data_IF_335087269984
#
_entry.id   IF_335087269984
#
_cell.length_a   1.000
_cell.length_b   1.000
_cell.length_c   1.000
_cell.angle_alpha   90.00
_cell.angle_beta   90.00
_cell.angle_gamma   90.00
#
_symmetry.space_group_name_H-M   'P 1'
#
loop_
_entity.id
_entity.type
_entity.pdbx_description
1 polymer ?
#
# COMPACT_ATOMS: atom_id res chain seq x y z
N UNK A 1 2.78 -6.03 13.46
CA UNK A 1 4.23 -6.77 13.23
C UNK A 1 4.37 -6.93 11.98
N UNK A 2 5.53 -6.26 11.76
CA UNK A 2 6.24 -6.20 10.08
C UNK A 2 7.09 -7.56 10.32
N UNK A 3 7.10 -8.35 9.16
CA UNK A 3 8.41 -8.94 8.47
C UNK A 3 8.90 -8.18 7.38
N UNK A 4 10.00 -8.15 6.86
CA UNK A 4 10.38 -7.97 5.22
C UNK A 4 10.93 -8.92 4.90
N UNK A 5 10.53 -8.49 3.73
CA UNK A 5 11.08 -9.58 2.52
C UNK A 5 12.46 -9.20 2.09
N UNK A 6 13.25 -8.60 2.87
CA UNK A 6 14.77 -7.92 2.84
C UNK A 6 15.52 -9.47 2.33
N UNK A 7 16.37 -9.02 1.66
CA UNK A 7 17.56 -10.37 0.75
C UNK A 7 17.25 -10.52 -0.03
N UNK A 8 18.15 -11.39 -0.38
CA UNK A 8 18.62 -11.77 -1.92
C UNK A 8 17.05 -12.53 -2.33
N UNK A 9 17.23 -12.04 -3.85
CA UNK A 9 15.95 -12.63 -4.73
C UNK A 9 16.35 -12.72 -5.64
N UNK A 10 16.35 -14.04 -6.02
CA UNK A 10 16.64 -14.81 -7.26
C UNK A 10 15.86 -13.92 -8.72
N UNK A 11 17.04 -13.23 -9.21
CA UNK A 11 16.27 -13.01 -10.69
C UNK A 11 16.89 -13.61 -12.33
N UNK A 12 15.43 -14.30 -12.84
CA UNK A 12 16.12 -15.17 -13.34
C UNK A 12 15.31 -14.19 -14.89
N UNK A 13 15.24 -14.23 -16.02
CA UNK A 13 15.66 -14.08 -17.57
C UNK A 13 14.36 -15.29 -17.71
N UNK A 14 13.01 -14.99 -18.61
CA UNK A 14 12.07 -16.13 -19.06
C UNK A 14 11.42 -15.69 -20.44
N UNK A 15 12.21 -15.35 -21.11
CA UNK A 15 12.23 -14.94 -22.87
C UNK A 15 13.35 -15.30 -23.29
N UNK A 16 14.71 -14.63 -23.26
CA UNK A 16 16.03 -14.92 -23.47
C UNK A 16 16.82 -15.60 -22.22
N UNK A 17 17.20 -16.79 -22.08
CA UNK A 17 17.20 -17.77 -21.45
C UNK A 17 19.00 -17.96 -21.42
N UNK A 18 19.77 -17.43 -21.93
CA UNK A 18 20.82 -16.83 -22.18
C UNK A 18 21.22 -15.55 -21.41
N UNK A 19 20.58 -14.72 -21.13
CA UNK A 19 20.81 -14.34 -19.96
C UNK A 19 21.09 -14.81 -18.20
N UNK A 20 22.35 -14.28 -18.12
CA UNK A 20 22.77 -14.86 -16.30
C UNK A 20 21.71 -14.86 -15.68
N UNK A 21 21.33 -15.64 -14.64
CA UNK A 21 20.84 -15.28 -13.35
C UNK A 21 21.45 -15.03 -12.30
N UNK A 22 20.77 -13.69 -11.43
CA UNK A 22 21.86 -13.47 -10.32
C UNK A 22 20.80 -13.12 -9.41
N UNK A 23 21.42 -12.66 -7.84
CA UNK A 23 20.86 -12.30 -6.68
C UNK A 23 20.85 -10.70 -7.03
N UNK A 24 19.37 -9.90 -6.50
CA UNK A 24 19.09 -8.65 -6.39
C UNK A 24 18.99 -8.50 -5.21
N UNK A 25 18.84 -7.49 -4.78
CA UNK A 25 18.39 -6.45 -3.46
C UNK A 25 17.19 -5.43 -3.81
N UNK A 26 15.70 -4.85 -2.93
CA UNK A 26 15.60 -3.82 -3.22
C UNK A 26 15.65 -2.99 -2.03
N UNK A 27 15.35 -1.54 -2.24
CA UNK A 27 15.17 -0.76 -3.50
C UNK A 27 16.27 -0.88 -4.86
N UNK A 28 15.39 -1.16 -6.04
CA UNK A 28 16.11 -0.65 -6.98
C UNK A 28 15.87 -1.75 -8.11
N UNK A 29 16.32 -1.13 -9.64
CA UNK A 29 16.37 -1.52 -10.92
C UNK A 29 16.81 -3.05 -10.97
N UNK A 30 16.26 -3.54 -11.92
CA UNK A 30 16.87 -5.27 -12.18
C UNK A 30 18.49 -4.74 -12.90
N UNK A 31 18.07 -3.95 -13.80
CA UNK A 31 19.78 -3.19 -14.34
C UNK A 31 20.87 -3.42 -13.54
N UNK A 32 20.88 -3.56 -12.01
CA UNK A 32 21.64 -3.00 -11.17
C UNK A 32 22.72 -4.34 -11.22
N UNK A 33 22.01 -5.72 -11.15
CA UNK A 33 22.65 -7.14 -11.51
C UNK A 33 22.74 -7.57 -12.58
N UNK A 34 22.06 -6.94 -13.27
CA UNK A 34 22.33 -7.79 -15.46
C UNK A 34 23.33 -7.20 -15.53
N UNK A 35 24.20 -7.97 -16.72
CA UNK A 35 25.08 -7.66 -17.80
C UNK A 35 24.84 -6.26 -18.50
N UNK A 36 26.00 -5.40 -17.91
CA UNK A 36 25.94 -3.74 -19.01
C UNK A 36 25.92 -3.68 -19.98
N UNK A 37 25.31 -4.85 -21.18
CA UNK A 37 25.53 -5.15 -22.27
C UNK A 37 24.03 -4.83 -22.70
N UNK A 38 23.10 -4.90 -22.01
CA UNK A 38 21.80 -5.21 -22.07
C UNK A 38 21.62 -3.79 -21.36
N UNK A 39 20.73 -2.96 -22.27
CA UNK A 39 20.20 -1.66 -22.49
C UNK A 39 18.62 -1.52 -21.89
N UNK A 40 18.19 -0.29 -20.66
CA UNK A 40 16.99 -0.36 -19.90
C UNK A 40 15.54 -0.90 -20.73
N UNK A 41 15.54 -0.72 -22.85
CA UNK A 41 15.14 -1.28 -23.27
C UNK A 41 15.22 -2.40 -23.88
N UNK A 42 16.14 -2.74 -23.71
CA UNK A 42 16.17 -4.86 -23.86
C UNK A 42 15.72 -5.55 -22.61
N UNK A 43 15.98 -4.76 -21.31
CA UNK A 43 15.72 -5.30 -20.02
C UNK A 43 13.85 -4.72 -20.69
N UNK A 44 13.45 -4.08 -20.85
CA UNK A 44 11.97 -3.99 -20.34
C UNK A 44 11.28 -4.84 -21.27
N UNK A 45 11.59 -5.13 -22.32
CA UNK A 45 11.34 -5.82 -23.54
C UNK A 45 11.39 -7.53 -22.96
N UNK A 46 11.84 -7.75 -22.06
CA UNK A 46 12.30 -9.62 -21.62
C UNK A 46 10.99 -9.44 -20.20
N UNK A 47 11.14 -10.62 -20.27
CA UNK A 47 10.22 -11.06 -19.19
C UNK A 47 11.43 -11.51 -17.97
N UNK A 48 10.54 -11.30 -16.47
CA UNK A 48 11.59 -11.78 -15.56
C UNK A 48 10.59 -12.50 -14.55
N UNK A 49 11.37 -13.42 -13.84
CA UNK A 49 10.97 -13.77 -12.21
C UNK A 49 12.00 -13.55 -11.12
N UNK A 50 11.24 -12.89 -10.34
CA UNK A 50 12.00 -12.86 -9.11
C UNK A 50 11.36 -13.78 -8.22
N UNK A 51 12.30 -14.64 -7.59
CA UNK A 51 11.95 -15.65 -6.73
C UNK A 51 12.87 -15.23 -5.07
N UNK A 52 12.09 -15.43 -4.09
CA UNK A 52 12.03 -15.54 -2.68
C UNK A 52 11.69 -16.47 -1.88
N UNK A 53 12.71 -17.19 -0.87
CA UNK A 53 11.86 -18.11 -0.11
C UNK A 53 12.14 -17.91 1.42
N UNK A 54 11.13 -17.78 2.13
CA UNK A 54 11.43 -17.48 3.79
C UNK A 54 10.68 -19.08 4.77
N UNK A 55 11.69 -18.93 5.64
CA UNK A 55 10.76 -19.74 6.32
C UNK A 55 9.45 -19.64 7.11
N UNK A 56 8.51 -20.10 7.33
CA UNK A 56 6.86 -19.91 8.27
C UNK A 56 6.91 -21.00 9.30
N UNK A 57 6.74 -20.09 10.61
CA UNK A 57 6.15 -21.06 11.90
C UNK A 57 5.37 -20.68 12.44
N UNK A 58 4.62 -21.76 12.87
CA UNK A 58 3.65 -21.37 13.64
C UNK A 58 3.25 -20.81 14.57
N UNK A 59 3.90 -19.71 14.88
CA UNK A 59 3.76 -18.34 15.64
C UNK A 59 3.39 -17.28 14.59
N UNK A 60 3.68 -17.50 13.57
CA UNK A 60 3.39 -16.07 12.24
C UNK A 60 2.05 -16.65 11.42
N UNK A 61 1.42 -18.46 11.77
CA UNK A 61 0.82 -19.05 10.73
C UNK A 61 -1.05 -18.62 12.11
N UNK A 62 -0.28 -18.17 13.34
CA UNK A 62 -1.58 -17.93 14.60
C UNK A 62 -1.64 -16.25 14.58
N UNK A 63 -1.35 -15.76 13.57
CA UNK A 63 -1.97 -14.80 12.88
C UNK A 63 -3.70 -14.88 12.28
N UNK A 64 -4.26 -14.02 12.98
CA UNK A 64 -5.81 -14.33 11.39
C UNK A 64 -6.18 -13.89 10.68
N UNK A 65 -4.94 -12.43 10.02
CA UNK A 65 -4.48 -12.22 8.93
C UNK A 65 -3.18 -12.07 8.91
N UNK A 66 -3.04 -11.59 7.29
CA UNK A 66 -1.21 -11.71 7.19
C UNK A 66 -1.57 -11.10 5.75
N UNK A 67 -1.39 -9.64 5.28
CA UNK A 67 -1.50 -9.06 4.40
C UNK A 67 0.67 -8.90 4.09
N UNK A 68 0.74 -9.36 2.41
CA UNK A 68 1.80 -8.83 1.97
C UNK A 68 1.22 -7.64 0.87
N UNK A 69 2.59 -6.73 1.18
CA UNK A 69 2.67 -5.57 0.92
C UNK A 69 3.89 -5.11 0.03
N UNK A 70 3.23 -4.83 -1.01
CA UNK A 70 4.05 -4.57 -2.20
C UNK A 70 4.16 -3.04 -3.01
N UNK A 71 5.31 -2.14 -3.07
CA UNK A 71 5.00 -0.62 -2.89
C UNK A 71 5.93 -0.24 -3.94
N UNK A 72 5.88 0.93 -5.19
CA UNK A 72 6.93 0.65 -6.03
C UNK A 72 7.57 -0.16 -6.97
N UNK A 73 6.50 -0.56 -7.45
CA UNK A 73 6.18 -1.10 -8.40
C UNK A 73 5.53 -0.66 -9.83
N UNK A 74 5.99 -0.21 -11.09
CA UNK A 74 5.83 0.71 -11.82
C UNK A 74 5.48 0.36 -13.23
N UNK A 75 5.18 -1.50 -13.22
CA UNK A 75 5.75 -1.78 -14.41
C UNK A 75 4.24 -3.21 -14.17
N UNK A 76 3.63 -3.46 -15.08
CA UNK A 76 2.92 -5.09 -15.00
C UNK A 76 3.62 -5.94 -14.58
N UNK A 77 2.97 -6.40 -13.25
CA UNK A 77 4.02 -7.53 -13.00
C UNK A 77 2.88 -8.35 -11.83
N UNK A 78 2.76 -9.72 -12.05
CA UNK A 78 1.94 -10.77 -11.16
C UNK A 78 2.63 -10.92 -9.88
N UNK A 79 2.27 -11.13 -8.85
CA UNK A 79 2.31 -11.40 -7.61
C UNK A 79 1.95 -13.09 -7.32
N UNK A 80 3.01 -13.99 -7.18
CA UNK A 80 2.82 -14.99 -6.37
C UNK A 80 2.94 -15.42 -4.89
N UNK A 81 2.43 -16.58 -4.40
CA UNK A 81 2.84 -16.93 -3.09
C UNK A 81 2.51 -18.64 -3.22
N UNK A 82 3.27 -19.20 -3.05
CA UNK A 82 3.88 -20.62 -3.17
C UNK A 82 2.86 -20.85 -3.93
N UNK A 83 3.23 -20.44 -5.61
CA UNK A 83 2.82 -20.74 -6.74
C UNK A 83 1.19 -20.42 -7.19
N UNK A 84 0.73 -19.71 -6.22
CA UNK A 84 -0.89 -18.99 -6.50
C UNK A 84 -0.85 -17.63 -7.23
N UNK A 85 -1.37 -17.13 -7.78
CA UNK A 85 -1.50 -15.49 -8.25
C UNK A 85 -2.26 -14.70 -6.94
N UNK A 86 -1.72 -14.04 -6.74
CA UNK A 86 -2.62 -13.24 -5.57
C UNK A 86 -3.37 -11.91 -6.17
N UNK A 87 -2.56 -11.53 -6.81
CA UNK A 87 -2.43 -10.01 -7.43
C UNK A 87 -2.09 -9.39 -8.62
N UNK A 88 -2.29 -8.60 -9.13
CA UNK A 88 -1.12 -8.19 -10.49
C UNK A 88 -0.91 -6.55 -9.72
N UNK A 89 -0.14 -6.12 -10.35
CA UNK A 89 0.96 -4.78 -10.26
C UNK A 89 0.73 -3.90 -11.59
N UNK A 90 -0.26 -2.96 -11.62
CA UNK A 90 -1.04 -2.58 -12.90
C UNK A 90 -0.33 -1.01 -13.44
N UNK A 91 0.60 -0.36 -12.18
CA UNK A 91 0.63 0.82 -12.36
C UNK A 91 -0.04 1.87 -12.08
N UNK A 92 -1.51 1.43 -11.55
CA UNK A 92 -2.72 2.38 -10.88
C UNK A 92 -2.23 2.79 -9.58
N UNK A 93 -1.51 2.12 -9.05
CA UNK A 93 -1.39 2.05 -7.54
C UNK A 93 0.03 2.41 -6.75
N UNK A 94 -0.02 2.95 -5.69
CA UNK A 94 1.60 3.15 -5.65
C UNK A 94 1.85 1.91 -4.63
N UNK A 95 1.00 1.45 -4.03
CA UNK A 95 0.74 0.42 -3.02
C UNK A 95 -0.31 -1.01 -2.98
N UNK A 96 0.22 -1.79 -3.04
CA UNK A 96 -0.85 -3.04 -3.43
C UNK A 96 -0.62 -3.89 -2.05
N UNK A 97 -1.98 -4.56 -1.79
CA UNK A 97 -2.02 -5.30 -0.57
C UNK A 97 -3.16 -6.19 -1.21
N UNK A 98 -2.68 -7.59 -0.49
CA UNK A 98 -3.60 -8.56 -0.78
C UNK A 98 -3.54 -9.18 1.02
N UNK A 99 -4.52 -10.01 1.54
CA UNK A 99 -4.64 -10.96 2.85
C UNK A 99 -3.96 -12.38 2.11
N UNK A 100 -2.75 -12.63 2.33
CA UNK A 100 -2.32 -14.23 1.84
C UNK A 100 -2.30 -14.68 2.77
N UNK A 101 -2.62 -14.70 3.99
CA UNK A 101 -2.87 -15.88 5.14
C UNK A 101 -3.64 -16.94 4.82
N UNK A 102 -4.17 -17.42 3.80
CA UNK A 102 -5.08 -18.65 3.48
C UNK A 102 -3.80 -19.34 2.40
N UNK A 103 -2.96 -18.70 2.07
CA UNK A 103 -2.09 -19.23 0.69
C UNK A 103 -0.60 -19.71 1.76
N UNK A 104 -0.10 -18.86 2.85
CA UNK A 104 0.68 -19.53 4.06
C UNK A 104 0.83 -21.53 3.94
N UNK A 105 2.12 -21.51 4.25
CA UNK A 105 2.00 -22.67 5.16
C UNK A 105 2.92 -23.07 5.78
N UNK A 106 3.62 -23.97 6.78
CA UNK A 106 4.60 -24.33 7.52
C UNK A 106 5.63 -24.44 7.20
N UNK A 107 6.50 -23.81 7.38
CA UNK A 107 7.74 -24.39 6.58
C UNK A 107 8.34 -23.13 5.55
N UNK A 108 9.15 -23.71 4.42
CA UNK A 108 9.32 -23.02 3.37
C UNK A 108 8.05 -22.67 2.41
N UNK A 109 8.12 -20.94 2.42
CA UNK A 109 7.14 -20.22 1.85
C UNK A 109 7.79 -19.50 0.38
N UNK A 110 7.27 -19.80 -0.33
CA UNK A 110 8.21 -19.26 -2.11
C UNK A 110 7.29 -17.23 -2.08
N UNK A 111 7.62 -16.47 -2.51
CA UNK A 111 7.48 -15.34 -3.15
C UNK A 111 7.88 -15.07 -4.68
N UNK A 112 6.89 -14.59 -5.17
CA UNK A 112 7.51 -14.59 -6.67
C UNK A 112 6.45 -12.98 -7.15
N UNK A 113 7.41 -12.51 -7.70
CA UNK A 113 7.02 -11.44 -8.81
C UNK A 113 7.58 -11.30 -10.33
N UNK A 114 6.94 -11.92 -11.24
CA UNK A 114 6.66 -12.26 -12.50
C UNK A 114 7.02 -11.16 -13.33
N UNK A 115 7.31 -10.17 -13.71
CA UNK A 115 7.29 -9.07 -14.95
C UNK A 115 7.21 -9.78 -15.99
N UNK A 116 5.75 -9.99 -16.48
CA UNK A 116 5.20 -10.36 -17.65
C UNK A 116 5.33 -9.41 -18.65
N UNK A 117 5.39 -9.47 -20.13
CA UNK A 117 4.62 -8.71 -21.31
C UNK A 117 2.47 -8.30 -20.58
N UNK A 118 2.42 -7.75 -21.36
CA UNK A 118 1.23 -7.14 -21.04
C UNK A 118 0.26 -8.14 -21.86
N UNK A 119 -0.56 -8.81 -22.05
CA UNK A 119 -1.14 -9.70 -22.47
C UNK A 119 -1.81 -8.70 -23.38
N UNK A 120 -1.90 -8.24 -24.81
CA UNK A 120 -2.71 -7.03 -25.48
C UNK A 120 -4.37 -7.89 -25.00
N UNK A 121 -4.77 -6.95 -24.05
CA UNK A 121 -6.08 -7.62 -24.01
C UNK A 121 -7.50 -6.51 -24.72
N UNK A 122 -7.25 -6.91 -26.11
CA UNK A 122 -8.71 -6.19 -26.87
C UNK A 122 -9.71 -6.57 -26.76
N UNK A 123 -9.77 -6.46 -26.01
CA UNK A 123 -11.27 -6.55 -25.17
C UNK A 123 -12.12 -5.62 -23.98
N UNK A 124 -11.80 -4.74 -23.90
CA UNK A 124 -12.85 -3.88 -23.17
C UNK A 124 -13.10 -2.70 -23.96
N UNK A 125 -14.64 -2.73 -24.39
CA UNK A 125 -14.86 -1.47 -25.09
C UNK A 125 -14.85 -0.23 -24.82
N UNK A 126 -14.04 0.81 -25.26
CA UNK A 126 -14.10 2.42 -24.98
C UNK A 126 -14.85 3.12 -23.96
N UNK A 127 -15.59 2.37 -23.07
CA UNK A 127 -16.55 3.35 -22.65
C UNK A 127 -15.43 3.66 -21.55
N UNK A 128 -15.33 5.13 -21.48
CA UNK A 128 -14.52 5.90 -20.64
C UNK A 128 -14.93 5.30 -19.14
N UNK A 129 -14.12 4.80 -18.19
CA UNK A 129 -14.43 4.23 -17.33
C UNK A 129 -15.05 5.50 -16.08
N UNK A 130 -16.42 5.46 -15.82
CA UNK A 130 -17.08 6.53 -14.99
C UNK A 130 -16.10 7.30 -14.20
N UNK A 131 -15.80 8.69 -14.15
CA UNK A 131 -14.81 9.45 -13.32
C UNK A 131 -15.29 9.12 -11.88
N UNK A 132 -14.88 7.49 -10.81
CA UNK A 132 -15.55 7.42 -9.70
C UNK A 132 -14.82 8.95 -9.08
N UNK A 133 -15.71 9.37 -8.54
CA UNK A 133 -15.08 10.22 -7.33
C UNK A 133 -14.12 9.80 -6.52
N UNK A 134 -12.47 11.09 -6.77
CA UNK A 134 -11.35 10.43 -6.50
C UNK A 134 -11.49 10.47 -4.76
N UNK A 135 -11.32 8.98 -4.18
CA UNK A 135 -11.91 9.04 -2.99
C UNK A 135 -10.17 9.03 -1.88
N UNK A 136 -10.20 10.51 -1.95
CA UNK A 136 -8.78 10.57 -1.36
C UNK A 136 -7.63 10.71 -1.91
N UNK A 137 -7.39 9.68 -2.55
CA UNK A 137 -6.54 8.64 -2.98
C UNK A 137 -4.91 9.56 -3.68
N UNK A 138 -3.92 9.23 -2.95
CA UNK A 138 -2.34 9.86 -3.74
C UNK A 138 -2.82 9.67 -5.31
N UNK A 139 -2.67 10.25 -6.02
CA UNK A 139 -2.34 10.21 -7.15
C UNK A 139 -1.11 9.22 -7.56
N UNK A 140 -1.30 8.48 -8.69
CA UNK A 140 0.12 7.43 -8.47
C UNK A 140 1.17 8.10 -9.41
N UNK A 141 2.11 7.90 -8.78
CA UNK A 141 3.44 8.51 -8.89
C UNK A 141 4.47 7.29 -9.12
N UNK A 142 4.97 7.05 -10.35
CA UNK A 142 6.00 6.63 -11.12
C UNK A 142 7.13 6.76 -10.05
N UNK A 143 7.93 5.86 -9.46
CA UNK A 143 9.47 5.74 -8.88
C UNK A 143 10.19 5.73 -9.61
N UNK A 144 10.27 5.30 -10.95
CA UNK A 144 11.60 5.60 -11.55
C UNK A 144 11.07 5.01 -13.13
N UNK A 145 11.54 5.40 -14.29
CA UNK A 145 11.44 4.86 -15.29
C UNK A 145 11.65 3.63 -15.87
N UNK A 146 12.70 3.24 -14.88
CA UNK A 146 13.38 1.54 -15.48
C UNK A 146 12.30 0.50 -14.18
N UNK A 147 12.78 -0.91 -14.88
CA UNK A 147 12.05 -1.72 -14.28
C UNK A 147 12.71 -2.16 -12.77
N UNK A 148 11.95 -2.50 -11.82
CA UNK A 148 12.01 -2.88 -10.50
C UNK A 148 11.38 -2.44 -9.38
N UNK A 149 12.05 -2.92 -8.13
CA UNK A 149 11.15 -2.69 -6.94
C UNK A 149 11.85 -1.61 -5.95
N UNK A 150 10.96 -0.32 -6.08
CA UNK A 150 11.59 0.70 -5.30
C UNK A 150 11.24 0.54 -4.21
N UNK A 151 10.79 -0.43 -3.20
CA UNK A 151 10.54 -0.43 -1.85
C UNK A 151 10.86 -1.32 -1.46
N UNK A 152 10.99 -2.27 -0.24
CA UNK A 152 11.56 -3.65 0.05
C UNK A 152 9.73 -4.25 0.33
N UNK A 153 9.46 -5.18 -0.26
CA UNK A 153 8.21 -6.00 0.22
C UNK A 153 7.98 -6.28 1.51
N UNK A 154 6.91 -6.45 2.24
CA UNK A 154 6.75 -6.29 3.50
C UNK A 154 5.69 -8.06 3.93
N UNK A 155 5.60 -8.27 5.15
CA UNK A 155 4.33 -9.14 5.38
C UNK A 155 4.01 -8.03 6.75
N UNK A 156 2.61 -7.76 6.93
CA UNK A 156 1.86 -7.51 7.93
C UNK A 156 0.94 -8.30 8.40
N UNK A 157 1.41 -8.82 9.52
CA UNK A 157 0.96 -9.30 10.69
C UNK A 157 -0.47 -8.63 11.41
N UNK A 158 -1.54 -9.60 11.33
CA UNK A 158 -2.85 -8.93 11.76
C UNK A 158 -3.27 -9.43 13.01
N UNK A 159 -2.95 -8.75 14.32
CA UNK A 159 -3.50 -9.75 15.10
C UNK A 159 -5.00 -9.68 15.69
N UNK A 160 -5.77 -8.79 15.86
CA UNK A 160 -6.58 -8.19 16.35
C UNK A 160 -7.77 -8.10 15.52
N UNK A 161 -7.14 -6.64 14.96
CA UNK A 161 -8.31 -5.50 14.33
C UNK A 161 -7.28 -4.99 13.20
N UNK A 162 -7.86 -5.37 11.76
CA UNK A 162 -7.43 -4.51 10.78
C UNK A 162 -7.98 -3.46 10.44
N UNK A 163 -7.69 -2.43 9.78
CA UNK A 163 -8.08 -0.90 9.65
C UNK A 163 -8.46 -1.47 7.79
N UNK A 164 -10.01 -0.78 7.65
CA UNK A 164 -10.22 -1.16 6.24
C UNK A 164 -10.21 0.29 5.74
N UNK A 165 -10.85 0.84 6.12
CA UNK A 165 -10.53 2.68 5.81
C UNK A 165 -10.62 3.89 6.52
N UNK A 166 -10.28 4.79 6.23
CA UNK A 166 -10.81 5.78 6.61
C UNK A 166 -11.22 7.06 6.26
N UNK A 167 -12.22 7.69 7.08
CA UNK A 167 -13.29 8.75 6.51
C UNK A 167 -13.10 9.87 7.45
N UNK A 168 -12.89 11.27 6.51
CA UNK A 168 -12.54 12.85 7.35
C UNK A 168 -13.58 13.24 6.51
N UNK A 169 -14.22 14.33 7.64
CA UNK A 169 -14.97 15.20 8.00
C UNK A 169 -14.90 16.43 8.46
N UNK A 170 -15.00 17.67 7.53
CA UNK A 170 -14.57 18.93 8.01
C UNK A 170 -16.34 19.48 7.81
N UNK A 171 -16.21 20.48 9.32
CA UNK A 171 -17.47 21.14 9.79
C UNK A 171 -16.52 22.54 10.27
N UNK A 172 -17.34 23.38 9.22
CA UNK A 172 -16.61 24.68 9.47
C UNK A 172 -17.72 25.69 9.78
N UNK A 173 -17.00 26.32 10.76
CA UNK A 173 -17.76 27.17 11.62
C UNK A 173 -17.74 28.75 10.95
N UNK A 174 -18.85 29.66 11.21
CA UNK A 174 -18.93 30.71 11.15
C UNK A 174 -17.86 32.35 11.37
N UNK A 175 -17.30 31.39 12.47
CA UNK A 175 -16.18 32.08 12.82
C UNK A 175 -14.98 31.95 12.37
N UNK A 176 -14.60 31.32 11.82
CA UNK A 176 -13.29 31.20 11.09
C UNK A 176 -12.55 29.58 11.53
N UNK A 177 -13.01 29.00 12.12
CA UNK A 177 -12.75 27.95 12.33
C UNK A 177 -12.98 26.57 12.06
N UNK A 178 -12.84 25.66 12.35
CA UNK A 178 -13.25 23.95 11.71
C UNK A 178 -13.00 22.80 12.66
N UNK A 179 -13.91 22.04 12.85
CA UNK A 179 -13.85 20.81 13.27
C UNK A 179 -13.60 19.81 12.91
N UNK A 180 -12.50 19.22 12.69
CA UNK A 180 -11.82 17.55 11.84
C UNK A 180 -12.08 16.39 12.59
N UNK A 181 -13.43 15.58 11.77
CA UNK A 181 -13.66 14.17 12.26
C UNK A 181 -12.83 13.38 11.44
N UNK A 182 -11.96 12.29 12.32
CA UNK A 182 -11.66 11.22 11.44
C UNK A 182 -12.02 10.24 11.80
N UNK A 183 -12.93 9.34 11.46
CA UNK A 183 -13.34 8.23 11.60
C UNK A 183 -12.45 6.68 10.97
N UNK A 184 -11.86 6.08 12.04
CA UNK A 184 -11.28 4.92 11.31
C UNK A 184 -11.77 3.38 11.27
N UNK A 185 -12.12 2.99 10.37
CA UNK A 185 -13.14 2.04 9.99
C UNK A 185 -12.32 0.63 10.33
N UNK A 186 -12.91 -0.25 10.62
CA UNK A 186 -12.13 -1.68 11.01
C UNK A 186 -12.87 -2.55 11.48
N UNK A 187 -12.23 -4.06 10.69
CA UNK A 187 -12.99 -5.20 11.23
C UNK A 187 -11.85 -5.69 12.30
N UNK A 188 -12.99 -6.66 13.01
CA UNK A 188 -12.39 -6.94 14.55
C UNK A 188 -11.77 -8.88 14.22
N UNK A 189 -10.81 -9.40 14.20
CA UNK A 189 -10.61 -10.36 14.24
C UNK A 189 -10.61 -11.66 15.68
N UNK A 190 -10.11 -10.84 16.16
CA UNK A 190 -9.92 -11.55 18.00
C UNK A 190 -9.89 -10.28 18.96
N UNK A 191 -10.59 -10.79 20.27
CA UNK A 191 -10.79 -9.81 21.07
C UNK A 191 -9.28 -9.33 21.49
N UNK A 192 -9.07 -8.56 22.09
CA UNK A 192 -8.20 -7.85 22.60
C UNK A 192 -8.23 -6.37 23.21
N UNK A 193 -7.48 -6.31 23.76
CA UNK A 193 -7.18 -4.65 24.76
C UNK A 193 -6.22 -3.91 23.37
N UNK A 194 -6.69 -3.18 22.14
CA UNK A 194 -6.69 -2.71 21.57
C UNK A 194 -6.56 -1.00 21.27
N UNK A 195 -6.08 -0.27 21.34
CA UNK A 195 -5.98 1.37 21.14
C UNK A 195 -5.80 1.75 19.36
N UNK A 196 -6.48 2.24 19.17
CA UNK A 196 -5.69 3.34 17.60
C UNK A 196 -5.06 4.59 18.40
N UNK A 197 -4.26 5.06 17.93
CA UNK A 197 -3.24 6.29 17.94
C UNK A 197 -3.86 7.11 16.92
N UNK A 198 -4.19 8.50 16.57
CA UNK A 198 -4.86 9.54 15.66
C UNK A 198 -3.92 10.94 15.90
N UNK A 199 -2.90 11.14 15.32
CA UNK A 199 -2.38 12.20 15.00
C UNK A 199 -2.17 12.94 14.31
N UNK A 200 -2.97 14.15 14.97
CA UNK A 200 -3.65 15.16 13.90
C UNK A 200 -2.92 16.77 14.35
N UNK A 201 -2.45 17.56 13.08
CA UNK A 201 -2.28 19.24 13.84
C UNK A 201 -1.24 18.94 15.59
N UNK A 202 -0.81 18.23 15.21
CA UNK A 202 0.03 18.19 16.62
C UNK A 202 -0.26 17.44 18.06
N UNK A 203 -1.62 17.74 17.65
CA UNK A 203 -2.34 16.58 18.94
C UNK A 203 -2.37 15.34 18.64
N UNK A 204 -2.85 13.78 19.69
CA UNK A 204 -3.04 13.02 19.48
C UNK A 204 -3.91 12.60 20.41
N UNK A 205 -5.09 11.76 19.72
CA UNK A 205 -5.99 10.81 20.82
C UNK A 205 -5.62 9.65 20.69
N UNK A 206 -5.79 8.52 21.82
CA UNK A 206 -5.70 7.23 22.08
C UNK A 206 -7.00 6.95 21.87
N UNK A 207 -7.58 6.02 20.75
CA UNK A 207 -9.05 5.66 20.89
C UNK A 207 -9.19 4.40 21.40
N UNK A 208 -10.29 4.01 22.14
CA UNK A 208 -9.55 2.30 22.42
C UNK A 208 -11.04 1.61 21.54
N UNK A 209 -10.59 0.70 20.90
CA UNK A 209 -11.19 -0.08 19.69
C UNK A 209 -12.25 -1.07 20.82
N UNK A 210 -13.67 -0.86 20.45
CA UNK A 210 -14.91 -1.59 21.00
C UNK A 210 -15.13 -2.59 19.64
N UNK A 211 -14.87 -4.27 20.60
CA UNK A 211 -14.63 -5.27 19.44
C UNK A 211 -16.52 -5.58 18.90
N UNK A 212 -17.27 -4.95 19.06
CA UNK A 212 -18.37 -4.69 19.15
C UNK A 212 -18.99 -3.57 18.32
N UNK A 213 -17.99 -2.94 17.90
CA UNK A 213 -18.09 -1.56 16.76
C UNK A 213 -17.17 -1.85 15.64
N UNK A 214 -17.34 -1.19 14.71
CA UNK A 214 -17.11 -1.56 13.33
C UNK A 214 -16.25 0.12 12.82
N UNK A 215 -16.16 0.87 13.91
CA UNK A 215 -15.60 2.21 13.82
C UNK A 215 -15.18 2.66 15.18
N UNK A 216 -14.13 3.86 14.80
CA UNK A 216 -13.75 4.70 16.29
C UNK A 216 -13.40 5.76 15.59
N UNK A 217 -14.01 7.05 16.81
CA UNK A 217 -13.64 8.35 15.78
C UNK A 217 -12.91 9.75 16.53
N UNK A 218 -11.95 10.74 16.16
CA UNK A 218 -11.74 11.07 16.87
C UNK A 218 -11.92 12.60 16.50
N UNK A 219 -12.44 13.84 17.17
CA UNK A 219 -12.67 15.22 16.54
C UNK A 219 -11.54 15.97 17.28
N UNK A 220 -11.31 16.63 16.12
CA UNK A 220 -10.12 17.81 16.29
C UNK A 220 -10.41 19.35 16.30
N UNK A 221 -9.97 19.85 17.11
CA UNK A 221 -10.48 21.51 16.91
C UNK A 221 -9.52 22.27 16.04
N UNK A 222 -9.58 22.69 15.01
CA UNK A 222 -7.99 23.58 14.17
C UNK A 222 -9.30 25.27 14.44
N UNK A 223 -8.60 26.29 14.96
CA UNK A 223 -9.06 27.70 15.05
C UNK A 223 -8.86 28.41 14.34
N UNK A 224 -7.83 28.25 13.65
CA UNK A 224 -7.05 28.72 12.54
C UNK A 224 -6.48 27.95 10.83
N UNK A 225 -7.41 27.17 10.63
CA UNK A 225 -6.95 26.23 9.59
C UNK A 225 -6.61 26.93 8.40
N UNK A 226 -5.60 26.47 7.80
CA UNK A 226 -4.36 26.39 6.52
C UNK A 226 -5.67 26.00 5.75
N UNK A 227 -5.79 27.12 4.97
CA UNK A 227 -6.64 26.22 3.82
C UNK A 227 -5.58 26.03 2.35
N UNK A 228 -6.12 25.06 1.75
CA UNK A 228 -5.72 24.45 0.76
C UNK A 228 -6.97 24.96 -0.26
N UNK A 229 -6.05 25.31 -1.69
CA UNK A 229 -6.97 25.81 -3.37
C UNK A 229 -6.74 24.02 -3.53
N UNK A 230 -7.73 23.53 -3.61
CA UNK A 230 -7.95 22.27 -4.05
C UNK A 230 -7.62 21.93 -5.45
N UNK A 231 -7.36 22.94 -6.48
CA UNK A 231 -7.10 22.60 -7.46
C UNK A 231 -5.56 22.72 -7.95
N UNK A 232 -4.75 23.67 -6.55
CA UNK A 232 -3.54 23.55 -7.14
C UNK A 232 -3.01 23.67 -5.22
N UNK A 233 -3.19 22.27 -4.92
CA UNK A 233 -2.68 21.91 -3.62
C UNK A 233 -1.17 22.44 -3.25
N UNK A 234 -0.69 22.81 -2.83
CA UNK A 234 0.67 23.35 -2.18
C UNK A 234 1.05 22.12 -0.58
N UNK A 235 2.27 21.73 -0.67
CA UNK A 235 2.22 21.05 0.18
C UNK A 235 2.59 21.56 1.58
N UNK A 236 3.10 22.69 1.86
CA UNK A 236 2.99 23.45 2.95
C UNK A 236 1.50 23.89 3.66
N UNK A 237 0.50 23.40 2.70
CA UNK A 237 -0.56 24.08 2.96
C UNK A 237 -1.50 22.48 3.59
N UNK A 238 -0.76 21.77 3.42
CA UNK A 238 -1.38 19.90 4.07
C UNK A 238 -0.99 19.81 5.06
N UNK A 239 -2.12 19.21 5.82
CA UNK A 239 -2.07 18.53 7.30
C UNK A 239 -1.74 16.94 7.13
N UNK A 240 -0.47 16.59 7.90
CA UNK A 240 -0.24 15.39 8.14
C UNK A 240 -0.85 14.61 9.18
N UNK A 241 -1.99 13.79 8.94
CA UNK A 241 -2.72 12.94 9.80
C UNK A 241 -2.05 11.41 9.48
N UNK A 242 -1.84 11.15 11.24
CA UNK A 242 -0.85 9.89 11.23
C UNK A 242 -1.64 9.13 12.15
N UNK A 243 -1.98 7.42 11.61
CA UNK A 243 -2.95 6.63 12.15
C UNK A 243 -2.33 5.31 12.68
N UNK A 244 -1.74 4.88 13.15
CA UNK A 244 -1.53 3.71 13.95
C UNK A 244 -2.86 2.55 14.84
N UNK A 245 -2.55 1.57 13.99
CA UNK A 245 -3.68 0.60 14.57
C UNK A 245 -3.42 -0.53 14.89
N UNK A 246 -3.40 -1.59 15.57
CA UNK A 246 -2.58 -2.98 16.02
C UNK A 246 -1.72 -3.09 14.85
N UNK A 247 -0.50 -2.13 15.26
CA UNK A 247 0.84 -2.00 14.20
C UNK A 247 0.60 -2.11 12.87
N UNK A 248 -0.23 -1.59 12.35
CA UNK A 248 -0.65 -1.02 11.40
C UNK A 248 -0.91 0.73 11.00
N UNK A 249 0.13 1.62 10.19
CA UNK A 249 0.99 2.74 9.88
C UNK A 249 -0.09 3.19 8.91
N UNK A 250 -0.55 4.30 8.97
CA UNK A 250 -1.15 5.18 7.88
C UNK A 250 -0.70 6.64 8.17
N UNK A 251 -0.23 7.50 7.03
CA UNK A 251 0.47 8.73 6.51
C UNK A 251 -0.48 9.48 5.71
N UNK A 252 -1.41 10.49 5.63
CA UNK A 252 -2.25 10.96 5.33
C UNK A 252 -1.83 12.01 4.81
N UNK A 253 -1.62 13.07 3.93
CA UNK A 253 -2.04 14.60 3.37
C UNK A 253 -3.48 15.11 3.70
N UNK A 254 -3.76 15.64 4.11
CA UNK A 254 -5.22 16.42 4.49
C UNK A 254 -4.81 17.53 4.10
N UNK A 255 -5.51 18.37 3.02
CA UNK A 255 -5.85 19.70 2.86
C UNK A 255 -7.40 20.14 3.20
N UNK A 256 -7.02 21.07 4.34
CA UNK A 256 -8.93 21.58 4.26
C UNK A 256 -9.29 22.56 3.60
N UNK A 257 -10.48 22.41 3.52
CA UNK A 257 -11.01 23.24 2.30
C UNK A 257 -12.84 23.25 2.83
N UNK A 258 -13.58 24.11 2.70
CA UNK A 258 -14.77 23.97 2.50
C UNK A 258 -16.23 23.92 1.57
N UNK A 259 -14.47 23.34 0.07
CA UNK A 259 -16.03 22.37 -0.79
C UNK A 259 -15.26 21.49 -0.92
N UNK A 260 -14.69 20.84 -0.08
CA UNK A 260 -14.23 19.66 -0.05
C UNK A 260 -14.22 19.12 1.87
N UNK A 261 -15.60 18.76 1.99
CA UNK A 261 -15.95 18.32 3.48
C UNK A 261 -15.68 17.61 3.74
N UNK A 262 -16.03 16.22 2.95
CA UNK A 262 -15.62 14.77 3.13
C UNK A 262 -14.88 14.09 2.39
N UNK A 263 -13.78 13.27 2.70
CA UNK A 263 -12.94 12.66 2.08
C UNK A 263 -13.20 11.01 2.43
N UNK A 264 -12.55 10.06 1.70
CA UNK A 264 -12.41 8.33 2.07
C UNK A 264 -11.02 8.35 1.54
N UNK A 265 -10.15 7.61 2.33
CA UNK A 265 -9.31 6.99 1.66
C UNK A 265 -9.27 5.69 2.16
N UNK A 266 -9.09 4.59 1.35
CA UNK A 266 -8.52 2.67 0.77
C UNK A 266 -7.28 2.78 1.78
N UNK A 267 -7.56 1.69 2.24
CA UNK A 267 -6.58 0.96 2.86
C UNK A 267 -5.73 0.04 2.67
#
# INVERSE_FOLDING_TARGET
MQLTLAGLWQLSPLTDLSIPQDDITFPGPLSCVLPSSLSEADIARQEWHLMHDIEVDDAMLAFPAVDLVITGIDFHAEVRVNGVAVFDCDATHNEYRKDIRPYLQRGRNRFEILFLQEEDDWLIDDEPATPLCPLGESAYRISDARIGVWQVPYLQFIRHVRLEHITTEQIWHYGGGCEFLVDLHYQTYTPGLVSASVKFNGMTYQLPIDVRSDHASALFQVEAPIYVDPLHPMPEQLYLLEIMLDGQSRRLHIGLSENQCVTHYPV
#
